data_IF_137507960442
#
_entry.id   IF_137507960442
#
_cell.length_a   1.000
_cell.length_b   1.000
_cell.length_c   1.000
_cell.angle_alpha   90.00
_cell.angle_beta   90.00
_cell.angle_gamma   90.00
#
_symmetry.space_group_name_H-M   'P 1'
#
loop_
_entity.id
_entity.type
_entity.pdbx_description
1 polymer ?
#
# COMPACT_ATOMS: atom_id res chain seq x y z
N UNK A 1 16.59 10.16 21.13
CA UNK A 1 17.00 11.37 20.01
C UNK A 1 16.12 10.72 19.33
N UNK A 2 15.11 11.00 18.64
CA UNK A 2 14.22 10.81 18.07
C UNK A 2 13.76 11.03 16.70
N UNK A 3 15.13 11.45 15.77
CA UNK A 3 15.14 12.28 14.72
C UNK A 3 14.65 11.34 13.36
N UNK A 4 14.33 10.23 13.47
CA UNK A 4 13.92 9.35 12.18
C UNK A 4 12.62 9.58 12.31
N UNK A 5 11.81 9.57 13.18
CA UNK A 5 10.45 9.32 13.34
C UNK A 5 9.47 11.01 13.12
N UNK A 6 10.25 11.92 13.51
CA UNK A 6 9.95 13.14 12.66
C UNK A 6 10.20 13.89 11.48
N UNK A 7 11.58 13.42 11.00
CA UNK A 7 11.42 13.34 9.56
C UNK A 7 10.71 12.67 8.91
N UNK A 8 10.60 11.31 9.00
CA UNK A 8 9.60 10.61 8.42
C UNK A 8 7.68 10.88 8.10
N UNK A 9 7.59 11.73 9.32
CA UNK A 9 6.33 12.40 9.21
C UNK A 9 6.27 13.80 8.23
N UNK A 10 7.12 14.51 8.51
CA UNK A 10 7.59 15.89 7.27
C UNK A 10 7.74 15.27 6.16
N UNK A 11 8.15 14.15 5.38
CA UNK A 11 8.60 13.94 4.21
C UNK A 11 7.05 13.30 3.68
N UNK A 12 6.09 12.15 4.85
CA UNK A 12 4.88 12.03 4.46
C UNK A 12 4.09 13.42 4.36
N UNK A 13 3.74 14.20 5.05
CA UNK A 13 2.95 15.67 5.06
C UNK A 13 3.77 16.21 3.68
N UNK A 14 4.39 16.52 3.52
CA UNK A 14 5.51 16.83 2.22
C UNK A 14 4.30 16.62 0.89
N UNK A 15 4.69 14.97 0.75
CA UNK A 15 4.11 14.21 -0.27
C UNK A 15 2.38 14.56 -0.40
N UNK A 16 1.73 14.61 0.74
CA UNK A 16 0.40 14.40 0.83
C UNK A 16 -0.34 15.61 0.24
N UNK A 17 0.74 16.83 0.65
CA UNK A 17 0.56 18.21 0.22
C UNK A 17 0.87 18.43 -1.49
N UNK A 18 1.57 18.16 -1.85
CA UNK A 18 2.15 17.71 -3.34
C UNK A 18 0.66 17.35 -4.10
N UNK A 19 0.08 16.20 -3.33
CA UNK A 19 -0.87 15.45 -4.58
C UNK A 19 -1.97 16.35 -4.25
N UNK A 20 -2.20 17.18 -3.30
CA UNK A 20 -3.31 18.24 -2.89
C UNK A 20 -2.94 19.07 -4.16
N UNK A 21 -1.66 19.45 -4.00
CA UNK A 21 -1.27 20.94 -5.44
C UNK A 21 -1.96 19.89 -6.52
N UNK A 22 -1.39 19.20 -6.89
CA UNK A 22 -1.66 18.32 -8.11
C UNK A 22 -2.69 18.24 -8.43
N UNK A 23 -3.57 17.69 -7.27
CA UNK A 23 -5.16 17.78 -7.39
C UNK A 23 -5.78 19.01 -7.94
N UNK A 24 -5.62 20.22 -7.09
CA UNK A 24 -6.47 21.35 -6.73
C UNK A 24 -5.78 21.80 -8.50
N UNK A 25 -4.62 21.84 -9.39
CA UNK A 25 -4.22 22.33 -10.70
C UNK A 25 -4.88 21.74 -11.67
N UNK A 26 -5.47 20.39 -11.49
CA UNK A 26 -6.32 19.60 -12.52
C UNK A 26 -7.33 20.03 -12.45
N UNK A 27 -7.87 20.28 -11.10
CA UNK A 27 -8.75 20.57 -11.21
C UNK A 27 -9.51 22.06 -11.53
N UNK A 28 -8.36 22.81 -11.40
CA UNK A 28 -8.95 24.48 -11.88
C UNK A 28 -8.20 24.86 -13.48
N UNK A 29 -7.50 23.92 -14.46
CA UNK A 29 -7.16 23.73 -15.69
C UNK A 29 -8.87 23.03 -16.14
N UNK A 30 -9.22 22.28 -15.57
CA UNK A 30 -10.58 21.50 -15.90
C UNK A 30 -11.46 22.82 -16.17
N UNK A 31 -11.72 23.40 -14.79
CA UNK A 31 -12.56 24.77 -14.84
C UNK A 31 -12.71 25.87 -16.04
N UNK A 32 -11.27 26.14 -15.80
CA UNK A 32 -10.92 26.98 -16.89
C UNK A 32 -11.22 26.91 -18.43
N UNK A 33 -10.92 25.63 -18.97
CA UNK A 33 -11.16 25.12 -20.21
C UNK A 33 -12.27 24.81 -20.41
N UNK A 34 -12.79 23.36 -19.84
CA UNK A 34 -14.22 22.95 -19.79
C UNK A 34 -15.71 23.95 -19.28
N UNK A 35 -15.21 24.83 -18.54
CA UNK A 35 -16.20 25.75 -17.54
C UNK A 35 -16.71 25.15 -16.63
N UNK A 36 -16.61 23.73 -15.88
CA UNK A 36 -17.26 23.06 -14.82
C UNK A 36 -16.33 22.23 -14.06
N UNK A 37 -16.46 21.75 -12.97
CA UNK A 37 -15.90 21.48 -11.70
C UNK A 37 -15.60 20.43 -11.55
N UNK A 38 -14.67 19.25 -12.09
CA UNK A 38 -14.63 18.08 -11.60
C UNK A 38 -14.89 17.50 -10.37
N UNK A 39 -15.82 17.23 -10.03
CA UNK A 39 -16.27 16.84 -8.78
C UNK A 39 -15.54 15.63 -8.00
N UNK A 40 -15.53 14.78 -9.27
CA UNK A 40 -15.17 12.75 -9.02
C UNK A 40 -13.88 13.37 -9.17
N UNK A 41 -13.03 12.44 -8.59
CA UNK A 41 -11.42 12.43 -8.68
C UNK A 41 -11.49 11.31 -9.94
N UNK A 42 -10.97 12.44 -10.92
CA UNK A 42 -10.44 11.45 -12.45
C UNK A 42 -10.35 9.69 -12.49
N UNK A 43 -10.23 9.30 -11.11
CA UNK A 43 -9.95 7.52 -10.88
C UNK A 43 -11.05 6.87 -11.58
N UNK A 44 -12.50 7.41 -11.76
CA UNK A 44 -13.24 6.61 -12.24
C UNK A 44 -13.90 6.48 -13.74
N UNK A 45 -12.89 7.77 -14.43
CA UNK A 45 -13.21 7.64 -15.20
C UNK A 45 -11.89 7.06 -16.43
N UNK A 46 -10.88 7.00 -16.02
CA UNK A 46 -9.40 6.26 -16.46
C UNK A 46 -10.18 4.70 -16.32
N UNK A 47 -10.56 4.29 -18.06
CA UNK A 47 -10.70 3.18 -17.85
C UNK A 47 -9.57 2.19 -17.56
N UNK A 48 -9.80 1.60 -16.23
CA UNK A 48 -8.79 0.73 -15.74
C UNK A 48 -8.68 -0.53 -16.71
N UNK A 49 -6.83 -0.59 -16.99
CA UNK A 49 -7.16 -1.96 -17.66
C UNK A 49 -7.61 -3.26 -16.88
N UNK A 50 -8.52 -3.83 -17.12
CA UNK A 50 -8.93 -5.05 -16.31
C UNK A 50 -7.37 -5.31 -16.65
N UNK A 51 -6.63 -6.12 -15.55
CA UNK A 51 -5.26 -6.69 -15.38
C UNK A 51 -5.97 -8.73 -15.86
N UNK A 52 -6.29 -8.11 -16.95
CA UNK A 52 -6.10 -9.67 -17.89
C UNK A 52 -4.81 -11.04 -17.71
N UNK A 53 -5.15 -11.60 -17.00
CA UNK A 53 -4.76 -12.84 -16.97
C UNK A 53 -3.83 -13.22 -15.65
N UNK A 54 -3.50 -12.56 -14.86
CA UNK A 54 -2.84 -13.42 -13.52
C UNK A 54 -3.82 -14.08 -12.55
N UNK A 55 -3.59 -15.66 -12.56
CA UNK A 55 -4.01 -17.03 -11.97
C UNK A 55 -4.52 -16.17 -11.21
N UNK A 56 -6.20 -16.97 -11.19
CA UNK A 56 -7.28 -16.94 -9.78
C UNK A 56 -6.91 -17.03 -8.53
N UNK A 57 -5.82 -17.67 -7.84
CA UNK A 57 -5.39 -17.10 -6.75
C UNK A 57 -4.69 -15.80 -6.37
N UNK A 58 -4.03 -15.01 -7.25
CA UNK A 58 -3.62 -13.60 -6.75
C UNK A 58 -5.08 -12.74 -6.50
N UNK A 59 -6.02 -13.20 -7.02
CA UNK A 59 -7.54 -12.03 -7.30
C UNK A 59 -7.67 -12.52 -5.73
N UNK A 60 -8.03 -13.86 -5.08
CA UNK A 60 -8.42 -14.51 -4.01
C UNK A 60 -7.75 -13.71 -2.59
N UNK A 61 -6.48 -13.53 -3.06
CA UNK A 61 -5.60 -13.05 -2.03
C UNK A 61 -5.66 -11.54 -1.92
N UNK A 62 -5.73 -10.60 -2.74
CA UNK A 62 -6.19 -9.21 -2.68
C UNK A 62 -7.03 -8.34 -2.04
N UNK A 63 -8.18 -9.35 -2.09
CA UNK A 63 -9.17 -9.16 -1.14
C UNK A 63 -9.53 -9.86 0.10
N UNK A 64 -8.35 -10.40 0.44
CA UNK A 64 -8.28 -10.75 2.09
C UNK A 64 -8.54 -9.52 2.84
N UNK A 65 -9.16 -9.94 3.86
CA UNK A 65 -9.60 -9.25 5.18
C UNK A 65 -9.07 -9.84 6.48
N UNK A 66 -9.07 -9.41 7.65
CA UNK A 66 -8.57 -9.75 9.11
C UNK A 66 -9.87 -11.26 8.89
N UNK A 67 -8.87 -12.33 9.49
CA UNK A 67 -10.12 -13.38 9.60
C UNK A 67 -10.60 -14.88 8.68
N UNK A 68 -10.12 -13.83 7.81
CA UNK A 68 -10.28 -14.62 6.22
C UNK A 68 -9.57 -15.66 6.39
N UNK A 69 -10.10 -16.75 5.21
CA UNK A 69 -9.21 -17.91 4.43
C UNK A 69 -8.44 -17.38 3.67
N UNK A 70 -6.91 -17.25 3.60
CA UNK A 70 -6.41 -17.31 2.38
C UNK A 70 -5.52 -18.72 1.82
N UNK A 71 -5.11 -18.63 0.65
CA UNK A 71 -4.34 -20.09 0.01
C UNK A 71 -2.78 -19.82 0.79
N UNK A 72 -2.34 -20.05 1.52
CA UNK A 72 -0.75 -20.67 1.92
C UNK A 72 0.38 -20.65 0.68
N UNK A 73 0.13 -21.06 -0.45
CA UNK A 73 1.11 -21.57 -1.50
C UNK A 73 2.38 -21.04 -1.37
N UNK A 74 2.75 -19.73 -1.70
CA UNK A 74 4.23 -19.62 -2.07
C UNK A 74 4.35 -18.39 -0.90
N UNK A 75 3.80 -18.55 0.02
CA UNK A 75 3.96 -17.48 0.91
C UNK A 75 5.75 -18.08 1.78
N UNK A 76 5.78 -17.17 2.25
CA UNK A 76 7.03 -17.66 3.23
C UNK A 76 6.88 -17.62 4.85
N UNK A 77 7.45 -19.26 5.29
CA UNK A 77 7.23 -19.58 6.65
C UNK A 77 8.38 -18.45 7.66
N UNK A 78 7.54 -17.62 8.64
CA UNK A 78 8.49 -16.89 9.23
C UNK A 78 7.80 -17.08 11.06
N UNK A 79 8.15 -15.94 11.74
CA UNK A 79 8.03 -16.22 13.31
C UNK A 79 7.29 -14.67 13.50
N UNK A 80 6.42 -14.29 14.73
CA UNK A 80 6.61 -12.93 15.58
C UNK A 80 6.09 -13.30 16.12
N UNK A 81 6.59 -12.54 17.11
CA UNK A 81 6.14 -12.23 18.81
C UNK A 81 4.98 -10.80 19.01
N UNK A 82 4.07 -11.14 19.71
CA UNK A 82 3.01 -10.25 20.30
C UNK A 82 3.35 -10.54 21.34
N UNK A 83 3.29 -8.89 21.79
CA UNK A 83 3.34 -8.47 23.16
C UNK A 83 2.71 -9.57 24.38
N UNK A 84 1.89 -10.22 23.55
CA UNK A 84 0.57 -11.00 24.99
C UNK A 84 0.74 -12.33 24.65
N UNK A 85 1.16 -12.85 23.31
CA UNK A 85 0.82 -13.99 22.81
C UNK A 85 1.92 -14.81 22.58
N UNK A 86 3.30 -14.88 22.87
CA UNK A 86 4.38 -15.24 22.44
C UNK A 86 4.97 -15.63 21.51
N UNK A 87 5.73 -16.30 20.46
CA UNK A 87 6.47 -16.63 19.53
C UNK A 87 5.66 -17.35 18.58
N UNK A 88 4.77 -16.91 17.06
CA UNK A 88 3.60 -17.94 16.46
C UNK A 88 4.54 -17.63 15.04
N UNK A 89 3.91 -19.06 14.79
CA UNK A 89 4.72 -19.47 13.55
C UNK A 89 3.77 -19.47 12.31
N UNK A 90 3.86 -18.14 11.53
CA UNK A 90 2.82 -17.37 10.48
C UNK A 90 3.93 -17.35 9.13
N UNK A 91 2.61 -17.08 8.24
CA UNK A 91 2.98 -16.87 6.63
C UNK A 91 3.39 -15.79 6.35
N UNK A 92 4.36 -15.12 5.68
CA UNK A 92 3.90 -13.64 5.12
C UNK A 92 4.00 -13.59 3.28
N UNK A 93 2.53 -13.51 2.96
CA UNK A 93 2.55 -12.93 1.56
C UNK A 93 2.10 -11.67 1.68
N UNK A 94 3.39 -11.06 0.43
CA UNK A 94 3.08 -9.86 -0.43
C UNK A 94 2.27 -9.79 -1.52
N UNK A 95 1.41 -9.15 -1.48
CA UNK A 95 0.08 -9.06 -2.79
C UNK A 95 0.11 -7.82 -3.36
N UNK A 96 0.31 -7.53 -4.95
CA UNK A 96 0.31 -6.01 -5.27
C UNK A 96 -0.91 -6.58 -6.39
N UNK A 97 -1.88 -5.81 -6.51
CA UNK A 97 -3.10 -5.80 -7.77
C UNK A 97 -3.97 -4.43 -7.85
N UNK A 98 -2.62 -3.41 -8.94
CA UNK A 98 -3.59 -2.57 -9.76
C UNK A 98 -3.41 -1.81 -8.75
N UNK A 99 -3.99 -0.83 -8.40
CA UNK A 99 -3.79 0.01 -6.98
C UNK A 99 -3.49 -0.12 -5.39
N UNK A 100 -3.99 -1.78 -5.71
CA UNK A 100 -4.50 -1.68 -4.10
C UNK A 100 -3.01 -3.15 -3.63
N UNK A 101 -2.62 -2.65 -2.54
CA UNK A 101 -1.13 -3.83 -2.14
C UNK A 101 -1.24 -3.67 -0.99
N UNK A 102 -1.31 -5.34 -0.17
CA UNK A 102 -1.41 -5.75 1.23
C UNK A 102 -0.29 -6.73 1.30
N UNK A 103 0.15 -6.94 2.37
CA UNK A 103 1.37 -7.92 2.75
C UNK A 103 0.63 -8.20 4.00
N UNK A 104 0.32 -9.55 3.57
CA UNK A 104 -0.86 -10.24 4.88
C UNK A 104 0.20 -11.59 5.61
N UNK A 105 -0.14 -11.46 6.97
CA UNK A 105 0.29 -12.29 8.08
C UNK A 105 -0.92 -13.75 8.54
N UNK A 106 -0.49 -14.61 7.61
CA UNK A 106 -1.41 -16.07 7.95
C UNK A 106 -1.08 -16.76 8.85
N UNK A 107 -2.21 -17.42 9.84
CA UNK A 107 -1.59 -18.61 10.66
C UNK A 107 -2.35 -19.75 10.05
N UNK A 108 -1.40 -20.67 10.35
CA UNK A 108 -1.63 -22.39 9.09
C UNK A 108 -2.76 -22.85 9.74
N UNK A 109 -3.90 -23.09 9.05
CA UNK A 109 -5.35 -23.78 9.42
C UNK A 109 -4.75 -24.93 10.04
N UNK A 110 -5.00 -25.39 10.82
CA UNK A 110 -5.13 -27.14 11.43
C UNK A 110 -5.42 -27.94 10.76
N UNK A 111 -6.59 -27.72 10.12
CA UNK A 111 -7.14 -28.92 8.93
C UNK A 111 -6.51 -28.72 7.82
N UNK A 112 -5.93 -27.71 7.24
CA UNK A 112 -5.88 -27.49 6.11
C UNK A 112 -4.58 -27.31 5.43
N UNK A 113 -3.49 -28.40 5.02
CA UNK A 113 -2.23 -27.76 4.85
C UNK A 113 -1.89 -26.82 3.84
N UNK A 114 -2.64 -26.48 3.24
CA UNK A 114 -2.40 -25.44 2.18
C UNK A 114 -3.08 -23.76 2.23
N UNK A 115 -3.79 -23.96 3.48
CA UNK A 115 -4.63 -22.90 3.72
C UNK A 115 -4.30 -21.91 4.93
N UNK A 116 -4.48 -20.79 5.09
CA UNK A 116 -4.12 -20.39 6.44
C UNK A 116 -4.88 -19.06 6.63
N UNK A 117 -5.29 -18.70 8.06
CA UNK A 117 -6.38 -17.48 8.69
C UNK A 117 -5.20 -16.62 8.78
N UNK A 118 -6.05 -15.15 7.98
CA UNK A 118 -5.28 -13.83 7.88
C UNK A 118 -5.42 -13.11 9.63
N UNK A 119 -4.18 -13.26 9.96
CA UNK A 119 -3.86 -12.69 11.67
C UNK A 119 -4.01 -11.09 11.36
N UNK A 120 -3.37 -10.49 10.40
CA UNK A 120 -2.42 -9.19 10.11
C UNK A 120 -2.77 -8.71 8.81
N UNK A 121 -2.63 -7.19 8.30
CA UNK A 121 -2.49 -6.92 7.21
C UNK A 121 -2.14 -5.46 7.02
N UNK A 122 -0.80 -5.68 6.48
CA UNK A 122 -0.28 -4.21 5.98
C UNK A 122 -0.42 -3.57 4.59
N UNK A 123 -0.88 -2.23 4.66
CA UNK A 123 -0.83 -1.75 3.68
C UNK A 123 0.96 -1.94 2.73
N UNK A 124 1.24 -2.45 1.03
CA UNK A 124 2.29 -2.51 0.37
C UNK A 124 2.78 -0.83 0.76
N UNK A 125 1.54 0.17 0.30
CA UNK A 125 2.59 1.59 -0.18
C UNK A 125 2.62 2.15 1.82
N UNK A 126 3.57 2.01 1.48
CA UNK A 126 4.48 2.95 3.07
C UNK A 126 5.29 1.72 3.88
N UNK A 127 5.22 0.67 3.36
CA UNK A 127 5.79 -0.71 3.97
C UNK A 127 7.67 -0.23 3.55
N UNK A 128 8.45 -0.24 4.80
CA UNK A 128 9.63 0.21 4.88
C UNK A 128 10.34 -1.58 5.52
N UNK A 129 10.80 -2.59 4.20
CA UNK A 129 11.61 -3.82 4.88
C UNK A 129 13.01 -3.65 5.08
N UNK A 130 13.33 -3.96 6.51
CA UNK A 130 14.93 -3.53 6.70
C UNK A 130 15.28 -4.73 7.47
N UNK A 131 16.60 -5.45 6.99
CA UNK A 131 17.34 -6.29 7.44
C UNK A 131 17.61 -5.65 8.80
N UNK A 132 17.62 -6.01 10.19
CA UNK A 132 18.61 -5.79 11.35
C UNK A 132 19.97 -6.15 11.49
N UNK A 133 20.72 -5.31 11.59
CA UNK A 133 22.10 -5.23 11.39
C UNK A 133 23.30 -6.67 12.44
N UNK A 134 22.18 -6.41 13.30
CA UNK A 134 22.89 -7.79 14.30
C UNK A 134 21.97 -9.11 14.26
N UNK A 135 21.24 -9.24 13.49
CA UNK A 135 20.57 -10.63 13.42
C UNK A 135 19.70 -9.84 11.77
N UNK A 136 20.64 -11.07 11.16
CA UNK A 136 20.22 -10.85 9.46
C UNK A 136 19.44 -12.08 9.01
N UNK A 137 18.82 -12.60 10.32
CA UNK A 137 17.39 -13.58 10.56
C UNK A 137 16.35 -12.53 10.95
N UNK A 138 16.54 -11.37 11.01
CA UNK A 138 15.04 -10.97 11.56
C UNK A 138 15.10 -9.74 10.51
N UNK A 139 13.75 -9.06 9.87
CA UNK A 139 13.05 -8.57 9.58
C UNK A 139 12.25 -7.30 10.00
N UNK A 140 12.82 -5.99 9.78
CA UNK A 140 11.79 -5.10 10.07
C UNK A 140 11.06 -4.47 9.34
N UNK A 141 9.85 -4.34 9.38
CA UNK A 141 8.38 -3.93 8.93
C UNK A 141 8.02 -2.59 10.07
N UNK A 142 8.33 -1.54 9.06
CA UNK A 142 7.76 -0.06 9.43
C UNK A 142 6.55 -0.09 8.52
N UNK A 143 5.42 0.09 9.50
CA UNK A 143 3.94 -0.15 8.75
C UNK A 143 3.84 1.69 9.02
N UNK A 144 3.16 1.90 8.18
CA UNK A 144 2.51 3.51 8.08
C UNK A 144 1.08 3.25 7.58
N UNK A 145 0.46 3.84 8.67
CA UNK A 145 -1.30 3.91 8.60
C UNK A 145 -1.36 4.83 7.12
N UNK A 146 -2.19 4.08 6.20
CA UNK A 146 -2.35 4.92 4.80
C UNK A 146 -3.68 4.89 4.97
N UNK A 147 -4.22 6.22 5.72
CA UNK A 147 -5.18 6.75 5.86
C UNK A 147 -5.33 8.51 5.87
N UNK A 148 -4.64 8.89 5.10
CA UNK A 148 -4.63 10.60 4.85
C UNK A 148 -6.18 11.30 5.52
N UNK A 149 -6.40 11.56 6.32
CA UNK A 149 -7.54 11.83 6.79
C UNK A 149 -7.53 13.50 6.45
N UNK A 150 -7.97 13.33 4.94
CA UNK A 150 -8.54 14.73 4.40
C UNK A 150 -9.84 15.25 5.32
N UNK A 151 -8.92 16.23 5.97
CA UNK A 151 -10.34 17.15 6.83
C UNK A 151 -11.43 17.77 5.87
N UNK A 152 -12.80 17.17 5.83
CA UNK A 152 -13.92 18.04 5.26
C UNK A 152 -13.98 19.27 6.37
N UNK A 153 -13.18 20.26 5.43
CA UNK A 153 -13.59 21.59 6.29
C UNK A 153 -14.73 21.84 6.30
N UNK A 154 -15.17 21.26 7.76
CA UNK A 154 -16.45 21.91 8.27
C UNK A 154 -15.95 22.63 9.96
N UNK A 155 -16.03 23.84 10.09
CA UNK A 155 -16.05 24.71 11.11
C UNK A 155 -15.42 24.63 12.56
N UNK A 156 -15.26 23.17 12.07
CA UNK A 156 -14.26 23.09 13.78
C UNK A 156 -12.50 23.40 13.90
N UNK A 157 -12.13 23.44 14.98
CA UNK A 157 -10.78 23.54 14.61
C UNK A 157 -10.56 21.83 14.90
N UNK A 158 -9.55 20.75 13.76
CA UNK A 158 -9.51 19.41 14.14
C UNK A 158 -8.20 19.79 15.60
N UNK A 159 -8.32 19.13 16.35
CA UNK A 159 -7.54 19.15 17.60
C UNK A 159 -6.39 18.59 16.69
N UNK A 160 -4.94 18.89 16.49
CA UNK A 160 -3.64 18.70 16.21
C UNK A 160 -3.14 17.16 16.68
N UNK A 161 -4.18 16.42 15.53
CA UNK A 161 -3.54 14.57 15.69
C UNK A 161 -2.58 14.80 16.10
N UNK A 162 -1.58 13.95 16.99
CA UNK A 162 0.31 13.96 17.57
C UNK A 162 0.53 13.03 16.25
N UNK A 163 1.69 13.20 15.61
CA UNK A 163 2.46 12.50 14.58
C UNK A 163 2.12 11.30 15.06
N UNK A 164 1.72 11.18 13.89
CA UNK A 164 1.02 9.56 13.94
C UNK A 164 2.24 8.82 13.73
N UNK A 165 2.57 7.85 14.66
CA UNK A 165 3.26 6.76 14.40
C UNK A 165 3.33 5.52 14.14
N UNK A 166 4.31 5.26 13.47
CA UNK A 166 4.62 4.09 12.60
C UNK A 166 4.31 3.03 13.07
N UNK A 167 3.39 1.78 13.21
CA UNK A 167 3.70 0.15 13.08
C UNK A 167 4.71 0.16 12.75
N UNK A 168 5.00 -1.20 13.88
CA UNK A 168 6.34 -1.98 13.65
C UNK A 168 6.17 -3.41 13.96
N UNK A 169 6.43 -4.15 13.00
CA UNK A 169 6.14 -5.60 13.11
C UNK A 169 7.76 -6.02 13.09
N UNK A 170 8.34 -6.92 13.79
CA UNK A 170 9.68 -7.85 13.50
C UNK A 170 9.15 -9.21 13.22
N UNK A 171 9.52 -9.35 12.35
CA UNK A 171 9.81 -11.19 11.61
C UNK A 171 10.97 -11.70 11.82
N UNK A 172 11.18 -13.21 12.16
CA UNK A 172 12.11 -14.09 12.60
C UNK A 172 12.07 -15.01 10.91
N UNK A 173 13.02 -15.30 10.56
CA UNK A 173 13.33 -16.57 9.44
C UNK A 173 14.07 -17.47 9.82
N UNK A 174 13.81 -18.48 9.48
CA UNK A 174 14.92 -19.68 9.54
C UNK A 174 16.04 -19.91 9.19
N UNK A 175 16.15 -18.66 8.22
CA UNK A 175 18.02 -18.45 8.19
C UNK A 175 17.91 -17.07 6.97
N UNK A 176 19.50 -16.39 6.89
CA UNK A 176 19.34 -14.77 6.64
C UNK A 176 19.09 -15.37 4.88
N UNK A 177 18.95 -16.41 4.25
CA UNK A 177 18.59 -16.39 3.22
C UNK A 177 16.79 -16.11 2.79
N UNK A 178 16.56 -16.83 3.64
CA UNK A 178 14.64 -16.81 3.87
C UNK A 178 14.10 -15.56 4.12
N UNK A 179 15.20 -14.84 4.68
CA UNK A 179 14.97 -13.30 5.38
C UNK A 179 15.21 -12.16 4.53
N UNK A 180 16.35 -12.54 3.25
CA UNK A 180 16.73 -11.98 1.92
C UNK A 180 15.17 -11.88 1.35
N UNK A 181 15.10 -13.65 0.74
CA UNK A 181 14.06 -13.71 -0.31
C UNK A 181 12.65 -12.77 0.15
N UNK A 182 12.09 -12.99 1.57
CA UNK A 182 11.19 -12.13 2.12
C UNK A 182 11.05 -10.40 1.81
N UNK A 183 12.54 -10.40 2.27
CA UNK A 183 13.06 -8.45 1.86
C UNK A 183 12.39 -8.52 0.71
N UNK A 184 12.97 -9.11 -0.89
CA UNK A 184 12.90 -8.87 -1.66
C UNK A 184 11.55 -8.73 -2.85
N UNK A 185 11.22 -9.99 -2.26
CA UNK A 185 9.64 -10.39 -2.52
C UNK A 185 8.83 -9.13 -1.94
N UNK A 186 8.90 -8.41 -0.96
CA UNK A 186 8.30 -7.62 -0.64
C UNK A 186 8.55 -6.00 -1.82
N UNK A 187 9.86 -6.16 -1.85
CA UNK A 187 10.01 -4.79 -2.68
C UNK A 187 9.55 -4.91 -4.01
N UNK A 188 9.69 -6.41 -4.71
CA UNK A 188 9.12 -6.64 -5.96
C UNK A 188 7.83 -6.42 -6.01
N UNK A 189 7.08 -6.63 -4.63
CA UNK A 189 5.52 -5.81 -5.37
C UNK A 189 5.11 -4.74 -4.69
N UNK A 190 5.95 -4.10 -3.51
CA UNK A 190 6.04 -2.51 -3.34
C UNK A 190 6.49 -2.37 -5.10
N UNK A 191 7.15 -2.73 -6.16
CA UNK A 191 7.55 -2.30 -7.30
C UNK A 191 6.67 -2.14 -7.75
N UNK A 192 5.80 -3.35 -8.01
CA UNK A 192 4.50 -3.73 -9.45
C UNK A 192 3.38 -2.47 -8.67
N UNK A 193 2.94 -2.29 -7.39
CA UNK A 193 1.68 -1.48 -6.80
C UNK A 193 2.67 -0.04 -7.65
N UNK A 194 3.58 0.31 -7.27
CA UNK A 194 4.07 1.85 -7.58
C UNK A 194 4.21 1.83 -9.22
N UNK A 195 4.42 0.58 -10.29
CA UNK A 195 4.45 1.05 -11.95
C UNK A 195 3.15 0.79 -12.14
N UNK A 196 2.21 0.76 -11.17
CA UNK A 196 0.77 0.19 -11.82
C UNK A 196 0.60 1.69 -11.20
N UNK A 197 0.64 2.29 -10.65
CA UNK A 197 -0.02 3.84 -10.17
C UNK A 197 0.61 4.69 -10.84
N UNK A 198 2.00 4.83 -11.40
CA UNK A 198 2.66 5.70 -12.17
C UNK A 198 2.27 5.43 -13.89
N UNK A 199 1.70 4.13 -13.98
CA UNK A 199 1.44 4.32 -15.47
C UNK A 199 -0.53 4.90 -15.55
N UNK A 200 -0.89 4.74 -14.22
CA UNK A 200 -2.16 4.96 -14.30
C UNK A 200 -2.00 6.63 -13.85
N UNK A 201 -1.33 7.42 -13.32
CA UNK A 201 -0.87 8.96 -13.66
C UNK A 201 -0.42 9.62 -14.61
N UNK A 202 0.46 8.91 -14.88
CA UNK A 202 1.29 9.48 -16.76
C UNK A 202 0.64 10.11 -17.54
N UNK A 203 -0.84 9.53 -17.64
CA UNK A 203 -1.36 10.55 -18.74
C UNK A 203 -1.84 11.85 -18.17
N UNK A 204 -2.06 12.14 -16.59
CA UNK A 204 -2.46 13.49 -15.96
C UNK A 204 -1.21 14.20 -16.02
N UNK A 205 -0.07 13.90 -16.22
CA UNK A 205 1.08 14.52 -16.22
C UNK A 205 1.69 15.34 -17.40
N UNK A 206 1.02 14.98 -18.46
CA UNK A 206 0.77 15.35 -20.36
C UNK A 206 0.50 16.63 -19.91
N UNK A 207 1.22 17.61 -20.25
CA UNK A 207 0.58 19.06 -20.90
C UNK A 207 -0.93 18.68 -21.67
N UNK A 208 -0.72 18.58 -22.78
CA UNK A 208 -2.06 17.90 -23.71
C UNK A 208 -3.24 17.35 -22.76
N UNK A 209 -3.51 16.38 -22.08
CA UNK A 209 -4.27 15.95 -21.55
C UNK A 209 -5.53 16.16 -21.48
N UNK A 210 -5.54 17.54 -21.28
CA UNK A 210 -7.10 17.92 -20.98
C UNK A 210 -7.55 18.58 -22.49
N UNK A 211 -6.39 18.39 -23.33
CA UNK A 211 -6.94 18.94 -25.19
C UNK A 211 -7.22 17.83 -25.64
N UNK A 212 -6.58 16.93 -25.14
CA UNK A 212 -6.96 15.57 -26.15
C UNK A 212 -8.54 14.77 -25.44
N UNK A 213 -8.82 15.31 -24.27
CA UNK A 213 -10.02 14.88 -23.89
C UNK A 213 -11.41 15.74 -24.39
N UNK A 214 -11.04 16.85 -24.48
CA UNK A 214 -12.05 17.69 -25.57
C UNK A 214 -12.22 17.26 -26.61
N UNK A 215 -10.81 16.41 -27.87
CA UNK A 215 -11.47 15.77 -29.28
C UNK A 215 -12.00 14.07 -29.22
N UNK A 216 -11.88 13.96 -28.01
CA UNK A 216 -12.40 12.57 -27.53
C UNK A 216 -13.89 12.63 -27.28
N UNK A 217 -14.55 14.18 -26.94
CA UNK A 217 -15.76 13.79 -26.89
C UNK A 217 -16.84 14.37 -28.17
N UNK A 218 -16.19 14.80 -29.14
CA UNK A 218 -16.39 15.29 -30.72
C UNK A 218 -16.54 14.62 -31.36
N UNK A 219 -16.50 13.10 -31.22
CA UNK A 219 -16.57 11.59 -31.98
C UNK A 219 -17.12 11.16 -31.79
#
# INVERSE_FOLDING_TARGET
>A
MDGSSTSSHFAWQRMVDAVKVFLLHLQLKALLIMGDLIERPILKSLNFPKSDSGKAFTADISSASFGSEVPLGSGIPCRIAFSNAGIRDIYLVPVARGISGKLILAEKHPFRSQRGVVIAIAPLAGLCPKIDKDHSTWLHLRIREFDPKFTVARGHPAKPSGPAVDGRWTLGFPSAKACENARLLILEEICKQRTFVESLLDPLLQDDYMENMLDSQDK
#
